data_IF_538736133152
#
_entry.id   IF_538736133152
#
_cell.length_a   1.000
_cell.length_b   1.000
_cell.length_c   1.000
_cell.angle_alpha   90.00
_cell.angle_beta   90.00
_cell.angle_gamma   90.00
#
_symmetry.space_group_name_H-M   'P 1'
#
loop_
_entity.id
_entity.type
_entity.pdbx_description
1 polymer ?
#
# COMPACT_ATOMS: atom_id res chain seq x y z
N UNK A 1 -50.88 57.39 -48.72
CA UNK A 1 -50.46 58.17 -47.67
C UNK A 1 -48.73 57.25 -47.60
N UNK A 2 -47.72 57.31 -47.66
CA UNK A 2 -46.38 57.30 -47.65
C UNK A 2 -46.14 56.14 -46.25
N UNK A 3 -45.32 55.82 -46.02
CA UNK A 3 -44.21 55.36 -46.82
C UNK A 3 -43.66 53.90 -46.15
N UNK A 4 -42.41 53.00 -47.03
CA UNK A 4 -41.53 52.00 -46.93
C UNK A 4 -40.44 52.83 -46.29
N UNK A 5 -39.71 52.83 -45.28
CA UNK A 5 -38.14 51.84 -45.55
C UNK A 5 -37.68 50.81 -44.56
N UNK A 6 -36.72 50.27 -45.07
CA UNK A 6 -35.18 49.54 -44.92
C UNK A 6 -35.24 48.74 -43.94
N UNK A 7 -35.28 47.30 -44.79
CA UNK A 7 -33.82 46.60 -45.10
C UNK A 7 -33.23 46.38 -43.83
N UNK A 8 -32.90 44.77 -43.27
CA UNK A 8 -31.33 44.26 -43.00
C UNK A 8 -31.46 42.89 -43.72
N UNK A 9 -30.38 42.76 -44.78
CA UNK A 9 -30.07 41.12 -45.07
C UNK A 9 -29.55 40.71 -43.63
N UNK A 10 -28.69 38.94 -43.72
CA UNK A 10 -28.63 38.91 -44.96
C UNK A 10 -28.62 36.98 -44.03
N UNK A 11 -28.48 35.98 -44.88
CA UNK A 11 -27.81 34.52 -44.42
C UNK A 11 -28.04 33.50 -43.53
N UNK A 12 -28.97 32.86 -44.31
CA UNK A 12 -29.59 31.37 -43.56
C UNK A 12 -27.84 30.44 -43.45
N UNK A 13 -27.31 30.20 -42.51
CA UNK A 13 -26.54 29.47 -42.24
C UNK A 13 -27.33 28.21 -41.42
N UNK A 14 -26.87 27.09 -42.33
CA UNK A 14 -27.11 25.21 -42.19
C UNK A 14 -26.95 25.42 -40.13
N UNK A 15 -27.68 24.56 -39.84
CA UNK A 15 -27.35 24.31 -38.15
C UNK A 15 -26.62 22.64 -38.52
N UNK A 16 -25.33 23.22 -37.32
CA UNK A 16 -23.92 21.84 -37.26
C UNK A 16 -24.94 22.19 -35.76
N UNK A 17 -24.52 20.65 -35.18
CA UNK A 17 -24.90 20.78 -33.99
C UNK A 17 -23.47 20.66 -33.12
N UNK A 18 -22.95 22.08 -32.22
CA UNK A 18 -22.04 21.94 -31.44
C UNK A 18 -21.86 20.83 -30.57
N UNK A 19 -20.12 20.86 -30.70
CA UNK A 19 -19.73 19.99 -29.92
C UNK A 19 -19.70 20.41 -28.77
N UNK A 20 -19.90 19.73 -27.96
CA UNK A 20 -19.77 19.92 -26.48
C UNK A 20 -18.52 19.95 -25.83
N UNK A 21 -17.48 21.01 -25.66
CA UNK A 21 -16.26 20.88 -25.06
C UNK A 21 -16.02 19.76 -23.86
N UNK A 22 -15.32 19.24 -23.70
CA UNK A 22 -14.90 18.44 -23.03
C UNK A 22 -13.86 19.46 -22.06
N UNK A 23 -14.17 20.34 -21.19
CA UNK A 23 -13.35 20.56 -20.43
C UNK A 23 -12.24 19.66 -19.50
N UNK A 24 -10.82 19.58 -20.45
CA UNK A 24 -9.87 19.05 -19.81
C UNK A 24 -9.92 19.45 -18.17
N UNK A 25 -10.06 18.68 -17.44
CA UNK A 25 -9.94 18.84 -15.93
C UNK A 25 -8.27 18.62 -16.21
N UNK A 26 -7.35 20.21 -15.44
CA UNK A 26 -5.96 19.61 -14.80
C UNK A 26 -6.52 18.85 -13.53
N UNK A 27 -4.79 18.16 -13.25
CA UNK A 27 -4.52 17.40 -12.23
C UNK A 27 -4.71 17.87 -10.69
N UNK A 28 -5.30 19.53 -10.83
CA UNK A 28 -5.37 20.11 -9.51
C UNK A 28 -7.38 20.02 -8.98
N UNK A 29 -7.88 19.43 -10.55
CA UNK A 29 -9.41 19.35 -10.21
C UNK A 29 -9.85 18.04 -10.11
N UNK A 30 -8.86 17.01 -10.24
CA UNK A 30 -8.71 15.63 -10.07
C UNK A 30 -8.69 15.14 -8.09
N UNK A 31 -7.39 16.03 -7.86
CA UNK A 31 -7.12 16.26 -6.09
C UNK A 31 -8.28 16.88 -5.43
N UNK A 32 -9.21 17.24 -5.30
CA UNK A 32 -9.92 17.99 -5.23
C UNK A 32 -11.39 17.59 -5.11
N UNK A 33 -11.91 16.43 -6.10
CA UNK A 33 -12.72 15.55 -6.23
C UNK A 33 -12.63 13.87 -5.62
N UNK A 34 -11.34 13.39 -5.18
CA UNK A 34 -11.09 12.17 -4.76
C UNK A 34 -9.73 11.80 -3.71
N UNK A 35 -10.07 12.45 -2.54
CA UNK A 35 -9.52 12.67 -1.31
C UNK A 35 -8.31 11.00 -1.44
N UNK A 36 -8.44 9.60 -1.84
CA UNK A 36 -8.21 8.47 -1.94
C UNK A 36 -6.98 8.92 -3.10
N UNK A 37 -6.72 9.88 -4.17
CA UNK A 37 -6.24 10.10 -4.92
C UNK A 37 -4.84 10.46 -3.80
N UNK A 38 -4.87 11.16 -2.54
CA UNK A 38 -3.95 11.60 -1.53
C UNK A 38 -3.52 10.46 -0.77
N UNK A 39 -4.01 9.36 -0.57
CA UNK A 39 -3.07 8.35 -0.10
C UNK A 39 -2.26 7.64 -1.09
N UNK A 40 -2.28 7.59 -2.57
CA UNK A 40 -1.18 7.18 -3.61
C UNK A 40 0.01 8.75 -3.97
N UNK A 41 -0.74 9.50 -3.57
CA UNK A 41 0.40 10.87 -3.87
C UNK A 41 0.90 11.50 -2.34
N UNK A 42 1.19 10.88 -1.54
CA UNK A 42 1.58 11.29 -0.78
C UNK A 42 2.62 10.05 0.33
N UNK A 43 2.58 8.68 -0.24
CA UNK A 43 3.32 8.06 -0.29
C UNK A 43 4.08 8.27 -1.77
N UNK A 44 4.25 8.60 -2.60
CA UNK A 44 5.18 8.89 -3.49
C UNK A 44 6.12 10.01 -3.81
N UNK A 45 6.33 11.01 -2.28
CA UNK A 45 6.81 12.15 -2.87
C UNK A 45 7.86 11.99 -2.29
N UNK A 46 8.65 10.76 -2.28
CA UNK A 46 9.82 9.95 -1.67
C UNK A 46 11.00 10.02 -2.55
N UNK A 47 11.05 10.66 -4.06
CA UNK A 47 12.41 10.62 -4.35
C UNK A 47 12.36 12.03 -4.94
N UNK A 48 13.87 12.46 -5.57
CA UNK A 48 14.44 13.95 -5.58
C UNK A 48 14.06 14.44 -7.05
N UNK A 49 13.19 13.78 -7.53
CA UNK A 49 12.52 14.70 -9.06
C UNK A 49 11.21 14.60 -9.49
N UNK A 50 10.91 16.11 -9.13
CA UNK A 50 9.27 16.65 -9.99
C UNK A 50 9.94 16.47 -11.22
N UNK A 51 8.73 16.02 -12.13
CA UNK A 51 8.60 16.07 -13.10
C UNK A 51 8.07 17.34 -13.22
N UNK A 52 8.74 18.38 -14.09
CA UNK A 52 7.90 19.57 -14.31
C UNK A 52 6.44 19.02 -15.29
N UNK A 53 5.94 19.80 -15.27
CA UNK A 53 4.36 19.50 -15.66
C UNK A 53 4.52 19.68 -17.09
N UNK A 54 4.80 18.88 -18.10
CA UNK A 54 3.84 18.66 -19.09
C UNK A 54 3.85 17.21 -19.58
N UNK A 55 5.12 16.13 -19.44
CA UNK A 55 5.19 14.79 -19.65
C UNK A 55 4.30 13.67 -18.73
N UNK A 56 3.86 14.08 -17.52
CA UNK A 56 3.57 12.77 -16.28
C UNK A 56 1.88 13.32 -17.12
N UNK A 57 1.81 14.41 -17.86
CA UNK A 57 0.18 13.95 -18.08
C UNK A 57 -0.06 13.23 -19.51
N UNK A 58 0.83 12.48 -20.09
CA UNK A 58 0.90 12.05 -21.29
C UNK A 58 0.49 10.54 -21.37
N UNK A 59 1.50 9.98 -20.28
CA UNK A 59 1.22 8.62 -19.67
C UNK A 59 0.11 8.64 -19.11
N UNK A 60 -0.31 9.35 -17.92
CA UNK A 60 -1.55 9.38 -17.63
C UNK A 60 -2.72 9.49 -18.44
N UNK A 61 -2.69 10.06 -19.24
CA UNK A 61 -3.45 10.62 -20.44
C UNK A 61 -3.76 8.85 -20.98
N UNK A 62 -2.71 8.25 -21.34
CA UNK A 62 -2.59 7.37 -22.16
C UNK A 62 -3.33 5.89 -21.43
N UNK A 63 -2.97 6.12 -20.25
CA UNK A 63 -3.68 4.98 -19.69
C UNK A 63 -5.51 4.87 -19.07
N UNK A 64 -5.74 6.27 -19.47
CA UNK A 64 -7.07 6.67 -18.51
C UNK A 64 -8.28 6.71 -19.70
N UNK A 65 -7.55 6.55 -20.97
CA UNK A 65 -8.83 7.23 -21.84
C UNK A 65 -9.18 6.04 -23.25
N UNK A 66 -10.55 5.68 -22.90
CA UNK A 66 -11.05 4.17 -23.41
C UNK A 66 -10.23 4.39 -24.68
N UNK A 67 -9.81 3.24 -25.16
CA UNK A 67 -9.42 3.08 -26.61
C UNK A 67 -11.43 2.99 -27.53
N UNK A 68 -10.79 3.93 -28.26
CA UNK A 68 -12.23 4.29 -28.85
C UNK A 68 -12.41 3.01 -30.25
N UNK A 69 -13.77 1.70 -30.11
CA UNK A 69 -14.16 0.78 -30.51
C UNK A 69 -13.60 0.91 -32.14
N UNK A 70 -13.26 -0.21 -32.28
CA UNK A 70 -13.16 -0.93 -33.63
C UNK A 70 -13.79 -2.68 -33.97
N UNK A 71 -14.82 -2.61 -34.73
CA UNK A 71 -15.43 -3.52 -34.49
C UNK A 71 -15.50 -5.03 -34.37
N UNK A 72 -16.39 -5.19 -34.30
CA UNK A 72 -16.53 -7.18 -34.27
C UNK A 72 -16.29 -8.17 -35.35
N UNK A 73 -16.16 -8.77 -35.56
CA UNK A 73 -15.91 -10.21 -36.19
C UNK A 73 -16.88 -11.26 -35.88
N UNK A 74 -18.09 -12.22 -36.22
CA UNK A 74 -18.86 -12.55 -35.71
C UNK A 74 -17.92 -14.11 -35.69
N UNK A 75 -18.75 -14.79 -34.33
CA UNK A 75 -18.74 -16.17 -34.59
C UNK A 75 -17.85 -17.11 -34.54
N UNK A 76 -17.29 -17.65 -33.18
CA UNK A 76 -16.94 -19.28 -32.77
C UNK A 76 -17.82 -19.75 -31.32
N UNK A 77 -18.37 -20.74 -32.27
CA UNK A 77 -18.98 -21.67 -30.83
C UNK A 77 -18.47 -21.97 -29.58
N UNK A 78 -18.62 -22.44 -28.42
CA UNK A 78 -18.76 -22.62 -26.83
C UNK A 78 -18.20 -23.90 -27.25
N UNK A 79 -16.79 -23.71 -26.37
CA UNK A 79 -16.11 -24.80 -26.10
C UNK A 79 -16.42 -25.10 -24.42
N UNK A 80 -17.46 -26.66 -24.31
CA UNK A 80 -17.61 -27.19 -23.36
C UNK A 80 -16.53 -27.88 -22.54
N UNK A 81 -16.57 -27.99 -21.31
CA UNK A 81 -15.62 -28.95 -19.98
C UNK A 81 -16.36 -29.00 -19.23
N UNK A 82 -16.32 -30.01 -18.69
CA UNK A 82 -17.21 -31.11 -17.57
C UNK A 82 -17.13 -30.53 -16.50
N UNK A 83 -17.87 -30.77 -15.29
CA UNK A 83 -17.63 -30.71 -13.68
C UNK A 83 -17.72 -32.27 -13.84
N UNK A 84 -17.24 -32.85 -12.81
CA UNK A 84 -17.71 -33.75 -11.94
C UNK A 84 -18.77 -33.47 -10.95
N UNK A 85 -20.07 -34.16 -10.68
CA UNK A 85 -20.93 -33.83 -9.49
C UNK A 85 -20.62 -35.00 -8.91
N UNK A 86 -20.81 -35.04 -7.39
CA UNK A 86 -21.68 -35.97 -6.56
C UNK A 86 -20.46 -37.07 -5.44
N UNK A 87 -20.90 -36.52 -4.44
CA UNK A 87 -21.36 -37.13 -3.25
C UNK A 87 -21.67 -36.50 -1.93
N UNK A 88 -23.23 -36.63 -2.17
CA UNK A 88 -24.43 -36.33 -1.60
C UNK A 88 -24.52 -37.74 -0.10
N UNK A 89 -24.02 -37.42 1.17
CA UNK A 89 -25.10 -38.08 1.78
C UNK A 89 -25.69 -37.50 3.19
N UNK A 90 -26.88 -37.55 3.16
CA UNK A 90 -27.52 -36.20 3.51
C UNK A 90 -27.20 -36.66 5.61
N UNK A 91 -27.57 -35.75 6.42
CA UNK A 91 -29.17 -35.84 7.20
C UNK A 91 -28.78 -36.46 8.48
N UNK A 92 -28.42 -35.82 9.98
CA UNK A 92 -29.81 -35.80 10.85
C UNK A 92 -29.94 -34.15 11.97
N UNK A 93 -31.02 -33.89 11.99
CA UNK A 93 -31.19 -32.70 12.58
C UNK A 93 -31.27 -33.01 13.93
N UNK A 94 -31.56 -31.87 15.12
CA UNK A 94 -32.06 -31.93 16.61
C UNK A 94 -31.50 -32.32 17.50
N UNK A 95 -30.92 -31.30 18.25
CA UNK A 95 -31.68 -30.39 19.35
C UNK A 95 -31.52 -29.12 19.98
N UNK A 96 -32.13 -28.57 19.91
CA UNK A 96 -32.02 -27.00 20.74
C UNK A 96 -31.72 -26.98 22.08
N UNK A 97 -31.20 -26.11 22.30
CA UNK A 97 -31.67 -25.36 24.00
C UNK A 97 -30.63 -25.47 25.29
N UNK A 98 -29.90 -24.13 25.66
CA UNK A 98 -29.82 -23.57 27.05
C UNK A 98 -28.09 -24.06 27.54
N UNK A 99 -27.71 -23.07 27.45
CA UNK A 99 -27.40 -22.31 29.10
C UNK A 99 -26.09 -22.47 29.30
N UNK A 100 -25.20 -21.42 29.00
CA UNK A 100 -23.53 -20.89 30.01
C UNK A 100 -22.77 -22.03 30.63
N UNK A 101 -21.40 -22.14 29.93
CA UNK A 101 -20.54 -22.23 30.99
C UNK A 101 -19.21 -22.31 30.06
N UNK A 102 -18.20 -21.61 31.16
CA UNK A 102 -16.86 -21.05 30.71
C UNK A 102 -16.31 -20.77 29.60
N UNK A 103 -15.92 -19.40 29.71
CA UNK A 103 -14.28 -18.98 29.86
C UNK A 103 -13.46 -20.33 30.02
N UNK A 104 -12.24 -19.68 28.55
CA UNK A 104 -11.13 -20.09 28.87
C UNK A 104 -10.47 -19.93 27.37
N UNK A 105 -10.09 -18.80 26.66
CA UNK A 105 -8.94 -18.84 26.14
C UNK A 105 -8.16 -17.24 25.60
N UNK A 106 -7.27 -17.51 27.22
CA UNK A 106 -5.89 -17.02 26.90
C UNK A 106 -5.18 -17.99 27.24
N UNK A 107 -4.54 -17.71 26.13
CA UNK A 107 -3.24 -18.27 25.99
C UNK A 107 -2.65 -18.57 24.78
N UNK A 108 -2.09 -17.40 24.20
CA UNK A 108 -0.47 -17.49 23.32
C UNK A 108 -0.72 -16.45 22.35
N UNK A 109 -0.47 -15.36 22.72
CA UNK A 109 0.26 -14.45 22.49
C UNK A 109 1.12 -13.47 23.27
N UNK A 110 1.93 -14.03 23.95
CA UNK A 110 2.75 -12.93 24.45
C UNK A 110 3.74 -12.57 23.83
N UNK A 111 3.05 -11.02 23.35
CA UNK A 111 4.03 -10.00 23.31
C UNK A 111 5.37 -9.45 23.62
N UNK A 112 6.30 -10.42 23.34
CA UNK A 112 7.57 -9.68 24.07
C UNK A 112 7.51 -8.43 23.07
N UNK A 113 7.82 -7.30 24.22
CA UNK A 113 7.69 -5.99 23.95
C UNK A 113 9.23 -5.67 23.41
N UNK A 114 9.83 -6.57 23.20
CA UNK A 114 11.22 -6.14 22.32
C UNK A 114 11.44 -4.90 21.36
N UNK A 115 10.75 -4.82 20.22
CA UNK A 115 10.63 -4.68 19.22
C UNK A 115 9.93 -3.27 19.11
N UNK A 116 9.62 -2.80 20.17
CA UNK A 116 8.65 -1.31 19.93
C UNK A 116 9.93 0.11 20.48
N UNK A 117 10.04 0.86 19.60
CA UNK A 117 11.34 1.64 19.69
C UNK A 117 10.88 2.75 20.45
N UNK A 118 9.58 3.30 20.77
CA UNK A 118 8.75 3.99 21.67
C UNK A 118 8.88 3.85 22.84
N UNK A 119 8.87 2.79 23.19
CA UNK A 119 8.85 2.47 24.22
C UNK A 119 9.99 3.27 25.43
N UNK A 120 9.88 4.04 26.40
CA UNK A 120 10.82 4.81 26.97
C UNK A 120 11.68 3.74 28.10
N UNK A 121 11.23 2.94 28.18
CA UNK A 121 12.52 1.41 28.84
C UNK A 121 12.78 0.66 27.79
N UNK A 122 12.67 1.05 26.34
CA UNK A 122 13.57 0.42 25.56
C UNK A 122 15.01 1.19 25.53
N UNK A 123 15.75 0.48 25.00
CA UNK A 123 17.22 0.48 24.76
C UNK A 123 17.79 -0.02 23.47
N UNK A 124 17.80 0.09 22.48
CA UNK A 124 18.61 -0.11 21.36
C UNK A 124 19.94 -0.50 21.29
N UNK A 125 20.37 -2.20 21.68
CA UNK A 125 21.17 -2.53 21.86
C UNK A 125 22.54 -2.11 20.36
N UNK A 126 23.57 -2.19 20.96
CA UNK A 126 24.65 -1.79 19.94
C UNK A 126 25.23 -3.50 19.18
N UNK A 127 24.78 -3.59 17.82
CA UNK A 127 25.25 -4.99 17.21
C UNK A 127 24.26 -5.96 17.81
N UNK A 128 22.62 -5.52 17.04
CA UNK A 128 21.83 -6.38 16.79
C UNK A 128 21.97 -7.29 16.06
N UNK A 129 21.60 -8.90 15.63
CA UNK A 129 22.13 -9.92 15.32
C UNK A 129 20.60 -9.93 14.04
N UNK A 130 21.03 -10.48 13.48
CA UNK A 130 20.02 -10.59 12.41
C UNK A 130 19.91 -11.79 11.40
N UNK A 131 19.64 -12.94 12.41
CA UNK A 131 19.86 -14.04 11.76
C UNK A 131 18.60 -14.68 10.20
N UNK A 132 19.41 -15.36 9.18
CA UNK A 132 18.95 -15.30 8.02
C UNK A 132 17.49 -16.18 7.87
N UNK A 133 17.17 -16.73 9.29
CA UNK A 133 15.39 -17.35 9.72
C UNK A 133 14.48 -16.18 10.38
N UNK A 134 14.95 -14.83 10.26
CA UNK A 134 14.44 -13.88 11.25
C UNK A 134 14.02 -13.16 10.48
N UNK A 135 12.87 -12.17 10.97
CA UNK A 135 12.16 -11.04 10.06
C UNK A 135 12.23 -10.15 11.40
N UNK A 136 12.91 -9.18 11.65
CA UNK A 136 12.81 -7.74 12.64
C UNK A 136 11.96 -7.33 12.03
N UNK A 137 10.95 -6.54 12.55
CA UNK A 137 9.58 -5.53 12.65
C UNK A 137 9.73 -4.94 13.55
N UNK A 138 10.09 -3.77 13.55
CA UNK A 138 10.24 -2.67 14.90
C UNK A 138 8.62 -1.52 14.53
N UNK A 139 7.95 -1.22 15.84
CA UNK A 139 7.18 -0.71 15.97
C UNK A 139 7.30 0.71 16.86
N UNK A 140 6.82 2.09 15.82
CA UNK A 140 7.47 3.22 16.06
C UNK A 140 5.35 3.75 16.70
N UNK A 141 5.76 4.05 17.47
CA UNK A 141 4.62 5.31 17.75
C UNK A 141 5.18 6.86 17.73
N UNK A 142 5.06 7.17 15.82
CA UNK A 142 5.21 8.83 16.03
C UNK A 142 4.47 9.68 16.95
N UNK A 143 3.44 9.57 17.79
CA UNK A 143 3.24 10.83 18.81
C UNK A 143 4.04 10.71 19.64
N UNK A 144 4.86 10.11 19.89
CA UNK A 144 5.61 9.95 21.00
C UNK A 144 7.13 10.56 20.97
N UNK A 145 7.51 10.44 19.93
CA UNK A 145 8.67 10.28 19.01
C UNK A 145 9.12 11.99 18.40
N UNK A 146 7.77 12.21 17.74
CA UNK A 146 8.22 12.93 16.48
C UNK A 146 8.60 14.26 16.88
N UNK A 147 8.40 14.31 18.19
CA UNK A 147 8.56 16.17 18.70
C UNK A 147 10.39 16.53 19.47
N UNK A 148 10.85 15.27 19.16
CA UNK A 148 12.72 15.29 19.53
C UNK A 148 12.94 15.53 18.04
N UNK A 149 12.42 16.79 17.30
CA UNK A 149 13.08 16.95 15.69
C UNK A 149 14.47 17.84 15.62
N UNK A 150 14.68 18.38 17.00
CA UNK A 150 16.46 19.00 16.53
C UNK A 150 17.18 17.23 17.08
N UNK A 151 17.09 16.39 17.64
CA UNK A 151 18.08 15.39 18.04
C UNK A 151 17.76 14.43 16.42
N UNK A 152 17.14 14.35 15.71
CA UNK A 152 16.40 13.85 14.97
C UNK A 152 17.46 13.93 13.66
N UNK A 153 17.23 15.49 13.57
CA UNK A 153 18.15 16.13 12.49
C UNK A 153 19.30 16.07 12.36
N UNK A 154 20.13 15.60 13.51
CA UNK A 154 21.65 15.42 13.99
C UNK A 154 21.53 14.25 12.75
N UNK A 155 20.86 13.14 12.77
CA UNK A 155 21.13 11.94 12.46
C UNK A 155 20.86 11.47 10.44
N UNK A 156 20.09 12.41 10.34
CA UNK A 156 19.51 12.65 8.94
C UNK A 156 21.27 12.97 7.92
N UNK A 157 21.27 12.45 6.58
CA UNK A 157 22.14 12.93 5.57
C UNK A 157 21.46 14.35 5.22
N UNK A 158 22.12 15.13 4.11
CA UNK A 158 21.45 16.38 3.65
C UNK A 158 20.80 16.44 2.67
N UNK A 159 20.57 15.33 1.75
CA UNK A 159 19.68 14.96 0.64
C UNK A 159 18.30 14.46 1.57
N UNK A 160 18.33 13.64 2.93
CA UNK A 160 16.44 13.34 3.68
C UNK A 160 16.32 15.03 4.31
N UNK A 161 17.49 15.61 4.92
CA UNK A 161 17.03 17.01 5.55
C UNK A 161 16.55 18.14 4.52
N UNK A 162 16.84 17.92 3.45
CA UNK A 162 16.27 19.04 2.30
C UNK A 162 14.80 18.26 1.83
N UNK A 163 14.46 16.85 2.05
CA UNK A 163 13.38 16.47 1.78
C UNK A 163 12.33 16.15 2.73
N UNK A 164 12.90 16.13 3.52
CA UNK A 164 12.24 16.29 5.10
C UNK A 164 11.83 18.00 4.98
N UNK A 165 12.21 18.90 4.53
CA UNK A 165 11.61 20.45 4.22
C UNK A 165 10.71 20.98 3.15
N UNK A 166 10.41 19.59 2.46
CA UNK A 166 9.71 20.11 1.38
C UNK A 166 8.03 19.59 1.95
N UNK A 167 7.91 19.13 2.77
CA UNK A 167 6.46 18.24 3.30
C UNK A 167 5.99 19.75 3.65
N UNK A 168 4.41 20.07 3.53
CA UNK A 168 3.70 21.50 2.82
C UNK A 168 3.68 21.22 4.82
N UNK A 169 2.82 20.24 5.70
CA UNK A 169 2.18 20.04 6.44
C UNK A 169 3.81 20.00 7.97
N UNK A 170 3.47 20.69 9.02
CA UNK A 170 4.63 20.66 10.01
C UNK A 170 4.80 19.05 10.51
N UNK A 171 3.68 18.66 10.88
CA UNK A 171 3.61 17.09 10.97
C UNK A 171 4.09 16.08 10.31
N UNK A 172 3.68 16.43 8.72
CA UNK A 172 4.12 15.64 8.00
C UNK A 172 5.76 15.50 7.96
N UNK A 173 6.43 16.48 8.23
CA UNK A 173 7.67 17.01 8.34
C UNK A 173 8.47 16.18 9.29
N UNK A 174 7.70 16.42 10.56
CA UNK A 174 8.12 15.76 12.15
C UNK A 174 8.34 14.23 11.68
N UNK A 175 7.28 13.58 11.17
CA UNK A 175 6.91 12.02 11.21
C UNK A 175 7.92 11.56 10.09
N UNK A 176 7.93 12.57 8.90
CA UNK A 176 8.81 12.11 7.93
C UNK A 176 10.70 12.03 8.53
N UNK A 177 10.92 13.09 8.96
CA UNK A 177 12.23 13.19 10.00
C UNK A 177 12.42 12.13 10.99
N UNK A 178 11.22 11.72 12.48
CA UNK A 178 11.82 10.70 13.11
C UNK A 178 11.85 9.42 12.44
N UNK A 179 10.63 9.14 11.44
CA UNK A 179 10.66 7.54 10.94
C UNK A 179 12.43 7.24 10.07
N UNK A 180 12.78 8.34 9.55
CA UNK A 180 14.31 8.05 9.03
C UNK A 180 15.08 7.97 9.90
N UNK A 181 15.50 9.36 10.67
CA UNK A 181 16.42 8.93 11.83
C UNK A 181 16.62 7.49 12.81
N UNK A 182 14.96 6.89 13.10
CA UNK A 182 15.25 5.99 13.81
C UNK A 182 15.60 4.39 12.61
N UNK A 183 14.74 4.98 11.53
CA UNK A 183 15.27 3.62 10.58
C UNK A 183 17.34 3.88 10.55
N UNK A 184 17.60 4.72 10.25
CA UNK A 184 19.27 5.09 10.60
C UNK A 184 19.53 4.33 11.66
N UNK A 185 19.00 4.74 13.05
CA UNK A 185 19.36 4.35 14.34
C UNK A 185 19.72 2.66 14.34
N UNK A 186 18.67 1.92 13.99
CA UNK A 186 18.01 0.97 13.54
C UNK A 186 18.90 -0.12 12.96
N UNK A 187 19.44 0.33 11.64
CA UNK A 187 20.37 0.07 10.83
C UNK A 187 21.88 0.29 11.13
N UNK A 188 22.10 1.16 12.14
CA UNK A 188 24.05 1.79 12.48
C UNK A 188 23.68 0.41 13.52
N UNK A 189 22.58 -0.17 14.26
CA UNK A 189 22.71 -1.58 15.34
C UNK A 189 22.86 -2.89 14.45
N UNK A 190 22.72 -2.64 13.28
CA UNK A 190 22.61 -3.81 12.50
C UNK A 190 24.40 -3.88 11.52
N UNK A 191 24.17 -2.80 11.53
CA UNK A 191 25.84 -2.68 10.55
C UNK A 191 27.29 -2.55 11.27
N UNK A 192 26.57 -2.25 13.30
CA UNK A 192 28.03 -1.55 13.76
C UNK A 192 28.45 -0.29 12.95
N UNK A 193 27.46 0.97 11.93
CA UNK A 193 27.53 1.67 11.70
C UNK A 193 27.32 2.78 12.43
N UNK A 194 28.11 4.14 12.47
CA UNK A 194 27.52 5.21 12.69
C UNK A 194 26.06 5.66 12.08
N UNK A 195 24.90 5.60 12.75
CA UNK A 195 23.61 6.33 11.83
C UNK A 195 24.03 7.53 10.52
N UNK A 196 24.69 8.38 11.27
CA UNK A 196 24.77 9.55 10.10
C UNK A 196 25.86 9.71 9.34
N UNK A 197 26.40 8.19 9.07
CA UNK A 197 27.30 7.91 8.26
C UNK A 197 26.83 6.92 7.21
N UNK A 198 25.66 6.02 7.50
CA UNK A 198 25.12 4.79 6.11
C UNK A 198 24.31 6.16 5.07
N UNK A 199 24.95 5.25 3.94
CA UNK A 199 24.27 5.79 2.58
C UNK A 199 23.81 4.82 1.61
N UNK A 200 22.11 6.09 1.40
CA UNK A 200 21.14 5.24 0.98
C UNK A 200 20.76 5.36 -0.56
N UNK A 201 21.04 4.29 -1.22
CA UNK A 201 20.97 3.71 -2.44
C UNK A 201 19.62 3.95 -2.66
N UNK A 202 18.99 4.56 -4.15
CA UNK A 202 17.54 4.63 -4.32
C UNK A 202 17.54 3.69 -5.46
N UNK A 203 16.94 2.73 -5.78
CA UNK A 203 16.16 2.41 -7.39
C UNK A 203 15.44 3.19 -7.96
N UNK A 204 15.43 3.15 -9.27
CA UNK A 204 14.25 3.72 -10.52
C UNK A 204 12.91 3.53 -10.13
N UNK A 205 12.40 2.90 -8.80
CA UNK A 205 11.24 2.93 -8.01
C UNK A 205 11.23 3.65 -6.44
N UNK A 206 12.38 4.30 -6.33
CA UNK A 206 12.50 5.37 -4.81
C UNK A 206 12.53 3.95 -3.79
N UNK A 207 12.53 3.09 -4.16
CA UNK A 207 12.76 1.78 -2.82
C UNK A 207 14.52 2.30 -2.44
N UNK A 208 14.40 2.80 -1.36
CA UNK A 208 16.03 2.77 -0.79
C UNK A 208 16.41 1.46 -0.14
N UNK A 209 17.73 1.52 -0.23
CA UNK A 209 18.84 0.24 -0.03
C UNK A 209 19.69 0.49 0.21
N UNK A 210 20.55 0.16 1.17
CA UNK A 210 21.70 0.30 1.98
C UNK A 210 22.87 0.20 1.17
N UNK A 211 23.84 0.88 0.63
CA UNK A 211 25.28 1.33 -0.24
C UNK A 211 25.52 0.12 -0.08
N UNK A 212 26.41 -0.50 -1.39
CA UNK A 212 26.96 -1.52 -1.22
C UNK A 212 28.22 -1.60 -0.31
N UNK A 213 28.73 -0.40 0.05
CA UNK A 213 30.02 -0.74 0.93
C UNK A 213 29.43 -0.49 2.38
N UNK A 214 28.22 -0.80 2.43
CA UNK A 214 27.43 -1.32 4.01
C UNK A 214 27.40 -2.67 3.89
N UNK A 215 27.46 -3.21 2.65
CA UNK A 215 26.54 -4.18 2.55
C UNK A 215 26.91 -6.05 2.78
N UNK A 216 27.84 -5.59 3.53
CA UNK A 216 28.59 -6.97 4.10
C UNK A 216 27.83 -7.79 4.55
N UNK A 217 26.39 -7.57 5.43
CA UNK A 217 25.72 -8.61 6.26
C UNK A 217 24.13 -8.69 4.90
N UNK A 218 24.30 -8.33 3.66
CA UNK A 218 22.74 -7.99 2.81
C UNK A 218 21.58 -8.00 3.57
N UNK A 219 21.39 -6.95 4.37
CA UNK A 219 20.83 -5.96 4.88
C UNK A 219 19.34 -5.60 3.72
N UNK A 220 18.18 -6.42 4.04
CA UNK A 220 16.93 -6.00 3.03
C UNK A 220 16.44 -5.33 3.91
N UNK A 221 15.73 -3.98 3.61
CA UNK A 221 14.46 -3.38 4.51
C UNK A 221 13.39 -2.38 4.06
N UNK A 222 12.23 -2.23 4.78
CA UNK A 222 11.53 -1.62 4.40
C UNK A 222 10.84 -0.53 5.10
N UNK A 223 10.11 0.17 5.26
CA UNK A 223 9.25 1.24 5.57
C UNK A 223 8.14 1.87 5.63
N UNK A 224 7.03 1.74 6.30
CA UNK A 224 5.94 2.42 6.32
C UNK A 224 5.24 2.94 7.26
N UNK A 225 4.58 4.03 7.31
CA UNK A 225 3.55 4.65 8.04
C UNK A 225 2.63 5.26 7.58
N UNK A 226 1.74 5.42 8.66
CA UNK A 226 0.08 6.19 8.38
C UNK A 226 -0.45 6.65 9.80
N UNK A 227 -0.91 7.55 9.78
CA UNK A 227 -1.29 8.37 10.79
C UNK A 227 -0.17 8.34 12.01
N UNK A 228 -0.01 7.71 13.37
CA UNK A 228 0.82 8.17 14.37
C UNK A 228 1.84 6.56 14.27
N UNK A 229 1.68 5.50 13.58
CA UNK A 229 2.71 3.89 13.76
C UNK A 229 3.12 4.05 12.28
N UNK A 230 4.66 3.80 12.64
CA UNK A 230 5.34 3.96 11.69
C UNK A 230 6.12 2.27 12.07
N UNK A 231 6.67 0.93 11.00
CA UNK A 231 6.48 -0.08 10.81
C UNK A 231 7.79 0.20 10.22
N UNK A 232 9.49 -0.35 11.02
CA UNK A 232 10.54 -0.75 10.00
C UNK A 232 11.09 -1.86 10.21
N UNK A 233 10.70 -2.88 8.57
CA UNK A 233 10.98 -4.08 8.71
C UNK A 233 12.48 -4.64 7.92
N UNK A 234 13.01 -5.48 8.52
CA UNK A 234 14.33 -5.79 8.46
C UNK A 234 14.49 -7.68 7.98
N UNK A 235 14.97 -7.81 6.82
CA UNK A 235 15.25 -8.97 6.45
C UNK A 235 17.28 -9.38 6.28
N UNK A 236 17.64 -10.67 5.90
CA UNK A 236 19.17 -11.10 6.07
C UNK A 236 18.92 -11.99 5.05
N UNK A 237 19.33 -11.23 3.36
CA UNK A 237 19.10 -12.03 2.15
C UNK A 237 18.01 -12.21 1.42
N UNK A 238 16.48 -11.83 2.15
CA UNK A 238 15.30 -12.24 1.66
C UNK A 238 14.76 -10.40 1.17
N UNK A 239 13.83 -10.39 0.09
CA UNK A 239 13.38 -9.34 -0.27
C UNK A 239 12.24 -9.41 0.88
N UNK A 240 12.04 -7.95 1.10
CA UNK A 240 10.43 -8.12 2.02
C UNK A 240 9.82 -6.73 1.48
N UNK A 241 8.75 -6.48 2.25
CA UNK A 241 8.09 -5.27 1.84
C UNK A 241 6.70 -4.91 3.08
N UNK A 242 6.41 -3.95 4.11
CA UNK A 242 5.98 -3.91 4.61
C UNK A 242 5.04 -2.97 4.65
N UNK A 243 3.22 -2.38 4.82
CA UNK A 243 2.65 -1.25 4.84
C UNK A 243 1.74 -1.23 6.18
N UNK A 244 1.21 -0.38 6.04
CA UNK A 244 0.70 0.16 7.66
C UNK A 244 -0.48 1.23 6.89
N UNK A 245 -2.00 1.07 7.42
CA UNK A 245 -2.87 2.05 6.91
C UNK A 245 -3.77 2.39 8.47
N UNK A 246 -4.06 3.32 8.16
CA UNK A 246 -5.45 4.08 9.49
C UNK A 246 -6.38 4.23 9.05
N UNK A 247 -7.50 2.94 9.57
CA UNK A 247 -8.36 3.03 9.07
C UNK A 247 -9.26 4.30 9.10
N UNK A 248 -10.12 4.67 7.99
CA UNK A 248 -11.01 5.79 7.93
C UNK A 248 -11.99 5.56 7.06
N UNK A 249 -13.39 6.14 8.16
CA UNK A 249 -14.32 5.52 8.00
C UNK A 249 -15.31 6.65 7.12
N UNK A 250 -14.34 7.67 6.65
CA UNK A 250 -14.91 8.22 5.67
C UNK A 250 -14.81 8.12 4.10
N UNK A 251 -13.72 6.91 3.94
CA UNK A 251 -13.65 6.56 2.82
C UNK A 251 -14.37 5.69 2.12
N UNK A 252 -14.77 6.41 0.48
CA UNK A 252 -15.27 5.32 -0.28
C UNK A 252 -14.29 4.26 -1.11
N UNK A 253 -14.27 3.28 0.09
CA UNK A 253 -13.56 1.71 -0.35
C UNK A 253 -14.24 1.28 -1.15
N UNK A 254 -15.59 1.09 -1.47
CA UNK A 254 -16.08 0.48 -2.41
C UNK A 254 -15.83 0.71 -4.01
N UNK A 255 -15.26 2.44 -4.01
CA UNK A 255 -15.27 3.04 -5.13
C UNK A 255 -13.49 2.80 -6.18
N UNK A 256 -12.32 2.57 -4.73
CA UNK A 256 -11.14 2.24 -4.49
C UNK A 256 -11.08 0.59 -4.98
N UNK A 257 -12.06 0.00 -4.04
CA UNK A 257 -11.47 -1.37 -4.74
C UNK A 257 -12.40 -1.80 -6.26
N UNK A 258 -13.47 -1.32 -6.55
CA UNK A 258 -14.26 -1.20 -8.04
C UNK A 258 -12.61 -0.67 -9.42
N UNK A 259 -12.11 0.01 -8.76
CA UNK A 259 -10.91 0.59 -9.51
C UNK A 259 -9.44 -0.28 -9.31
N UNK A 260 -9.18 -0.98 -8.44
CA UNK A 260 -7.72 -1.44 -8.38
C UNK A 260 -7.84 -3.07 -8.09
N UNK A 261 -8.48 -3.24 -7.02
CA UNK A 261 -9.00 -4.83 -6.96
C UNK A 261 -9.62 -5.87 -8.04
N UNK A 262 -9.01 -6.79 -7.89
CA UNK A 262 -8.86 -8.11 -8.97
C UNK A 262 -10.58 -7.97 -8.76
N UNK A 263 -11.20 -8.57 -9.90
CA UNK A 263 -12.50 -9.16 -9.89
C UNK A 263 -13.11 -10.20 -8.53
N UNK A 264 -11.70 -11.22 -8.39
CA UNK A 264 -12.29 -11.66 -7.43
C UNK A 264 -11.85 -11.15 -5.83
N UNK A 265 -11.51 -9.97 -5.32
CA UNK A 265 -11.15 -9.41 -4.45
C UNK A 265 -12.39 -8.80 -4.08
N UNK A 266 -13.32 -8.04 -5.63
CA UNK A 266 -14.12 -7.46 -5.59
C UNK A 266 -15.50 -8.10 -5.07
N UNK A 267 -15.26 -9.12 -5.24
CA UNK A 267 -16.37 -10.03 -4.91
C UNK A 267 -16.17 -10.63 -3.58
N UNK A 268 -15.19 -11.04 -3.00
CA UNK A 268 -14.87 -11.64 -1.57
C UNK A 268 -15.04 -9.79 -0.79
N UNK A 269 -15.13 -9.01 -1.00
CA UNK A 269 -15.32 -7.63 -0.15
C UNK A 269 -16.92 -7.00 -0.29
N UNK A 270 -17.67 -7.51 -1.55
CA UNK A 270 -18.71 -7.53 -1.72
C UNK A 270 -19.57 -8.54 -0.66
N UNK A 271 -19.24 -9.67 -0.13
CA UNK A 271 -19.43 -10.54 0.28
C UNK A 271 -19.35 -10.63 1.93
N UNK A 272 -18.19 -9.99 2.19
CA UNK A 272 -18.00 -9.43 3.41
C UNK A 272 -19.38 -8.82 4.50
N UNK A 273 -19.22 -9.38 5.94
CA UNK A 273 -20.17 -8.19 6.41
C UNK A 273 -20.10 -7.36 6.96
N UNK A 274 -20.96 -5.98 6.66
CA UNK A 274 -21.03 -5.09 6.12
C UNK A 274 -20.15 -4.03 7.01
N UNK A 275 -20.12 -4.52 8.46
CA UNK A 275 -19.66 -3.72 9.92
C UNK A 275 -17.97 -4.09 9.54
N UNK A 276 -17.66 -5.08 8.54
CA UNK A 276 -16.15 -5.35 8.13
C UNK A 276 -15.78 -5.16 7.02
N UNK A 277 -16.05 -4.59 5.99
CA UNK A 277 -16.24 -4.63 4.95
C UNK A 277 -14.72 -3.32 4.46
N UNK A 278 -15.15 -2.36 5.43
CA UNK A 278 -14.07 -1.32 5.62
C UNK A 278 -12.79 -1.97 5.93
N UNK A 279 -12.40 -2.78 6.99
CA UNK A 279 -11.47 -3.63 7.35
C UNK A 279 -10.79 -4.28 6.53
N UNK A 280 -12.18 -5.31 5.66
CA UNK A 280 -11.48 -6.26 4.64
C UNK A 280 -11.04 -5.39 3.56
N UNK A 281 -11.21 -4.40 2.89
CA UNK A 281 -10.76 -3.48 2.15
C UNK A 281 -9.09 -2.69 2.69
N UNK A 282 -8.90 -2.53 3.69
CA UNK A 282 -7.68 -1.89 4.45
C UNK A 282 -6.78 -3.42 4.09
N UNK A 283 -7.58 -4.48 5.03
CA UNK A 283 -6.39 -5.96 4.91
C UNK A 283 -6.13 -5.79 3.43
N UNK A 284 -7.08 -5.88 2.37
CA UNK A 284 -6.68 -6.60 1.01
C UNK A 284 -5.26 -5.08 0.61
N UNK A 285 -5.71 -3.48 0.65
CA UNK A 285 -5.12 -3.13 0.86
C UNK A 285 -3.67 -3.04 0.83
N UNK A 286 -2.86 -3.39 2.39
CA UNK A 286 -2.26 -3.39 3.04
C UNK A 286 -1.14 -4.23 2.39
N UNK A 287 -1.60 -5.62 2.08
CA UNK A 287 -1.53 -7.02 1.83
C UNK A 287 -0.98 -6.60 0.13
N UNK A 288 -1.56 -6.22 -0.16
CA UNK A 288 -1.73 -5.87 -2.06
C UNK A 288 0.08 -4.90 -1.78
N UNK A 289 0.07 -3.82 -1.12
CA UNK A 289 1.13 -2.20 -1.20
C UNK A 289 2.11 -3.26 -0.42
N UNK A 290 2.03 -3.93 0.70
CA UNK A 290 3.24 -4.79 1.31
C UNK A 290 4.12 -5.82 -0.13
N UNK A 291 3.04 -6.86 -0.66
CA UNK A 291 3.65 -7.25 -2.01
C UNK A 291 4.59 -6.22 -3.19
N UNK A 292 3.92 -5.23 -3.25
CA UNK A 292 4.77 -4.54 -4.31
C UNK A 292 5.45 -4.14 -3.97
N UNK A 293 5.37 -3.21 -2.58
CA UNK A 293 7.10 -3.10 -1.92
C UNK A 293 8.18 -4.27 -1.57
N UNK A 294 7.71 -4.84 -1.62
CA UNK A 294 8.66 -5.98 -1.48
C UNK A 294 9.20 -6.18 -2.47
N UNK A 295 8.63 -6.76 -3.86
CA UNK A 295 9.09 -7.12 -5.14
C UNK A 295 9.82 -5.80 -5.75
N UNK A 296 9.93 -4.59 -4.77
CA UNK A 296 10.62 -2.98 -5.78
C UNK A 296 10.10 -2.68 -7.10
N UNK A 297 8.99 -3.14 -7.83
CA UNK A 297 8.37 -3.22 -9.15
C UNK A 297 8.27 -1.50 -9.51
N UNK A 298 7.45 -1.07 -8.24
CA UNK A 298 6.61 -0.13 -7.72
C UNK A 298 5.30 -0.19 -8.37
N UNK A 299 4.50 0.65 -8.60
CA UNK A 299 3.08 1.25 -9.56
C UNK A 299 3.18 0.30 -10.85
N UNK A 300 4.09 0.11 -11.34
CA UNK A 300 4.22 -0.60 -13.16
C UNK A 300 3.61 -1.95 -12.74
N UNK A 301 3.65 -2.91 -11.56
CA UNK A 301 2.64 -3.84 -11.37
C UNK A 301 1.55 -3.51 -11.19
N UNK A 302 0.41 -3.55 -12.13
CA UNK A 302 -1.27 -3.63 -11.83
C UNK A 302 -1.71 -4.77 -10.57
N UNK A 303 -2.26 -3.64 -9.80
CA UNK A 303 -3.02 -3.80 -8.31
C UNK A 303 -3.94 -5.17 -8.64
N UNK A 304 -4.24 -5.25 -9.99
CA UNK A 304 -5.36 -6.36 -10.35
C UNK A 304 -5.00 -7.62 -11.24
N UNK A 305 -3.63 -7.76 -11.20
CA UNK A 305 -2.86 -9.05 -12.27
C UNK A 305 -2.49 -10.24 -10.78
N UNK A 306 -2.78 -10.08 -9.47
CA UNK A 306 -2.51 -10.49 -8.13
C UNK A 306 -3.37 -10.64 -7.30
N UNK A 307 -3.76 -11.80 -6.55
CA UNK A 307 -5.05 -11.75 -5.83
C UNK A 307 -4.58 -11.85 -4.61
N UNK A 308 -4.68 -11.31 -3.30
CA UNK A 308 -4.52 -11.75 -1.87
C UNK A 308 -6.03 -11.84 -1.26
N UNK A 309 -5.78 -12.74 0.07
CA UNK A 309 -7.05 -13.26 1.19
C UNK A 309 -7.41 -11.66 1.29
N UNK A 310 -8.63 -12.04 1.54
CA UNK A 310 -9.09 -10.93 3.07
C UNK A 310 -9.45 -11.72 4.47
N UNK A 311 -9.67 -12.52 4.10
CA UNK A 311 -9.83 -13.17 5.71
C UNK A 311 -8.70 -12.88 6.41
N UNK A 312 -9.30 -12.19 7.72
CA UNK A 312 -8.38 -12.17 9.09
C UNK A 312 -7.39 -12.87 9.18
N UNK A 313 -6.23 -12.95 10.06
CA UNK A 313 -5.20 -13.51 10.56
C UNK A 313 -4.91 -14.59 9.18
N UNK A 314 -5.19 -14.88 8.11
CA UNK A 314 -4.54 -15.73 7.42
C UNK A 314 -3.00 -15.69 7.38
N UNK A 315 -2.21 -16.74 7.85
CA UNK A 315 -1.07 -16.60 7.89
C UNK A 315 -0.35 -16.91 6.44
N UNK A 316 -0.75 -16.76 5.14
CA UNK A 316 -0.42 -16.99 3.87
C UNK A 316 -1.33 -16.07 2.93
N UNK A 317 -2.04 -14.70 2.85
CA UNK A 317 -2.27 -14.15 2.12
C UNK A 317 -2.07 -13.87 0.62
N UNK A 318 -0.85 -14.52 0.27
CA UNK A 318 -0.78 -14.51 -1.27
C UNK A 318 -1.03 -15.51 -2.25
N UNK A 319 -2.78 -15.52 -2.94
CA UNK A 319 -3.23 -16.40 -3.61
C UNK A 319 -2.87 -16.84 -4.94
N UNK A 320 -2.65 -15.43 -5.66
CA UNK A 320 -2.10 -16.11 -7.08
C UNK A 320 -1.47 -14.73 -7.69
N UNK A 321 -1.11 -15.08 -8.65
CA UNK A 321 0.09 -13.88 -9.53
C UNK A 321 0.14 -14.36 -10.78
N UNK A 322 -0.33 -13.10 -11.46
CA UNK A 322 -0.55 -13.30 -13.44
C UNK A 322 0.49 -12.47 -13.95
N UNK A 323 1.11 -13.08 -15.07
CA UNK A 323 0.47 -14.65 -15.89
C UNK A 323 1.61 -15.39 -15.05
N UNK A 324 1.99 -15.45 -14.04
CA UNK A 324 2.84 -16.65 -13.76
C UNK A 324 2.27 -17.14 -12.40
N UNK A 325 1.45 -18.24 -12.05
CA UNK A 325 0.73 -18.42 -10.89
C UNK A 325 1.85 -19.05 -9.90
N UNK A 326 3.13 -19.73 -10.22
CA UNK A 326 4.31 -19.91 -9.25
C UNK A 326 5.04 -19.14 -8.27
N UNK A 327 4.91 -17.75 -8.75
CA UNK A 327 5.29 -16.65 -8.28
C UNK A 327 4.71 -15.99 -6.94
N UNK A 328 3.16 -16.46 -7.12
CA UNK A 328 2.77 -16.13 -5.48
C UNK A 328 3.05 -17.49 -4.32
N UNK A 329 3.90 -18.41 -4.80
CA UNK A 329 4.51 -19.38 -3.73
C UNK A 329 6.06 -19.29 -3.53
N UNK A 330 6.21 -17.86 -4.37
CA UNK A 330 8.03 -17.38 -3.37
C UNK A 330 7.48 -16.45 -2.30
N UNK A 331 5.94 -16.40 -2.26
CA UNK A 331 6.22 -14.96 -1.13
C UNK A 331 5.32 -15.47 0.07
N UNK A 332 6.11 -15.34 1.34
CA UNK A 332 4.69 -15.32 2.61
C UNK A 332 4.29 -13.71 3.17
N UNK A 333 3.21 -14.14 2.91
CA UNK A 333 2.31 -12.49 3.02
C UNK A 333 1.24 -13.22 3.95
N UNK A 334 1.50 -12.10 5.14
CA UNK A 334 1.00 -12.19 6.49
C UNK A 334 0.47 -10.63 7.30
N UNK A 335 -0.99 -10.85 7.75
CA UNK A 335 -1.19 -9.49 8.31
C UNK A 335 -0.39 -9.79 9.70
N UNK A 336 0.14 -8.47 10.43
CA UNK A 336 0.93 -7.71 11.41
C UNK A 336 -0.04 -6.88 12.15
N UNK A 337 -0.26 -7.61 13.44
CA UNK A 337 -0.83 -7.01 14.41
C UNK A 337 -0.40 -5.43 15.09
N UNK A 338 -1.80 -4.75 14.85
CA UNK A 338 -1.53 -3.42 15.68
C UNK A 338 -2.65 -2.99 16.39
N UNK A 339 -2.28 -1.85 16.54
CA UNK A 339 -3.38 -1.13 17.49
C UNK A 339 -5.20 -0.82 16.66
N UNK A 340 -5.94 -1.05 17.70
CA UNK A 340 -6.98 -0.91 16.81
C UNK A 340 -7.31 0.86 16.37
N UNK A 341 -7.78 0.81 15.50
CA UNK A 341 -8.05 1.26 13.88
C UNK A 341 -7.02 1.64 13.21
N UNK A 342 -5.92 0.44 13.11
CA UNK A 342 -4.91 0.06 12.36
C UNK A 342 -4.89 -0.96 11.35
N UNK A 343 -4.28 -1.21 10.17
CA UNK A 343 -4.32 -2.48 9.45
C UNK A 343 -2.69 -2.44 9.31
N UNK A 344 -2.06 -3.73 8.97
CA UNK A 344 -0.84 -3.86 8.59
C UNK A 344 -0.73 -5.04 8.14
N UNK A 345 0.32 -4.97 6.92
CA UNK A 345 1.24 -6.49 6.42
C UNK A 345 2.09 -6.70 6.22
N UNK A 346 2.95 -7.54 6.14
CA UNK A 346 4.34 -8.04 5.82
C UNK A 346 4.13 -8.96 4.79
N UNK A 347 5.15 -8.88 3.67
CA UNK A 347 5.50 -9.15 2.53
C UNK A 347 6.68 -10.12 2.61
N UNK A 348 7.37 -10.96 2.67
CA UNK A 348 8.53 -11.93 2.96
C UNK A 348 8.88 -12.88 1.47
N UNK A 349 10.09 -12.86 1.00
CA UNK A 349 10.31 -14.01 -0.01
C UNK A 349 10.70 -14.87 0.84
N UNK A 350 10.30 -16.21 0.43
CA UNK A 350 10.28 -17.53 0.66
C UNK A 350 9.50 -17.93 2.15
N UNK A 351 9.75 -18.79 2.55
CA UNK A 351 9.57 -19.44 3.97
C UNK A 351 9.92 -19.64 5.17
N UNK A 352 9.64 -20.21 6.13
CA UNK A 352 10.29 -20.67 6.98
C UNK A 352 11.37 -19.80 8.26
N UNK A 353 10.92 -18.02 8.03
CA UNK A 353 11.29 -17.38 8.42
C UNK A 353 10.02 -17.16 9.93
N UNK A 354 11.14 -16.68 11.11
CA UNK A 354 10.52 -16.46 12.18
C UNK A 354 10.02 -14.47 12.26
N UNK A 355 9.13 -14.12 12.77
CA UNK A 355 9.10 -13.09 13.13
C UNK A 355 9.37 -12.56 14.79
N UNK A 356 10.13 -11.58 14.77
CA UNK A 356 10.77 -10.97 15.64
C UNK A 356 9.62 -9.36 15.95
N UNK A 357 9.12 -9.19 16.48
CA UNK A 357 8.17 -7.79 16.51
C UNK A 357 7.82 -6.87 18.03
#
# INVERSE_FOLDING_TARGET
MLPQPQSIGTSRALHRPSRLRQKRLSGECLSRKFPAYRIFLHKLHDGPHTLSCPEFSEIVKKSILPRSRTPVPRSVRPFSYPFPAGISRGINQQNSENSSFALNLTAAFAVTDSMNISDPSFRLEKQIKLPEDEVHLWRVDLARVAHEEEKWKQVLSEDERKRAARFHFARDCQNFTATRALLRTVLGSYTACDPSHLVFCYSDKEKPSLSPDHLGDRIEFNVSHSGTIALLAFSRGRMLGVDVEQIREDLEHEALARRFFSPHEQQQLAAAPENDRIHAFFRCWTRKEAYIKATGIGLSLPLRDFDVSLVPGDENAMLSTRPDAREAARWSLREVPTDEGYVAALCVEGHGWRLQS
#
